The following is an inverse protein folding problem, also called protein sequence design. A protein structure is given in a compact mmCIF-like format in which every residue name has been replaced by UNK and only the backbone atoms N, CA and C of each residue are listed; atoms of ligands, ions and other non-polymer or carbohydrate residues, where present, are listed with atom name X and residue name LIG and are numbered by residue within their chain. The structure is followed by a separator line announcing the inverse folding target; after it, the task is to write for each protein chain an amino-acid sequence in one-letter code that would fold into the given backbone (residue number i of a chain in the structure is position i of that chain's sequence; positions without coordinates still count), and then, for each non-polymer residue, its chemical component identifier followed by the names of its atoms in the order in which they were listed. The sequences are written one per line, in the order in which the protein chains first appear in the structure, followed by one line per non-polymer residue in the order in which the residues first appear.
data_IF_861104503342
#
_entry.id   IF_861104503342
#
_cell.length_a   1.000
_cell.length_b   1.000
_cell.length_c   1.000
_cell.angle_alpha   90.00
_cell.angle_beta   90.00
_cell.angle_gamma   90.00
#
_symmetry.space_group_name_H-M   'P 1'
#
loop_
_entity.id
_entity.type
_entity.pdbx_description
1 polymer ?
#
# COMPACT_ATOMS: atom_id res chain seq x y z
N UNK A 1 -28.45 15.32 22.28
CA UNK A 1 -27.78 14.94 21.41
C UNK A 1 -27.35 14.85 20.09
N UNK A 2 -26.13 15.91 20.08
CA UNK A 2 -25.53 16.35 19.15
C UNK A 2 -25.41 15.36 17.92
N UNK A 3 -26.46 14.88 16.61
CA UNK A 3 -26.36 14.26 15.31
C UNK A 3 -25.58 15.29 14.90
N UNK A 4 -24.34 15.35 15.01
CA UNK A 4 -23.06 15.67 13.93
C UNK A 4 -23.23 14.86 12.89
N UNK A 5 -23.97 14.85 11.83
CA UNK A 5 -23.99 14.07 10.57
C UNK A 5 -22.97 14.36 9.71
N UNK A 6 -21.89 13.49 10.20
CA UNK A 6 -20.69 12.98 9.65
C UNK A 6 -20.90 12.52 8.14
N UNK A 7 -20.24 13.07 7.42
CA UNK A 7 -20.09 12.48 5.54
C UNK A 7 -20.24 10.70 5.85
N UNK A 8 -20.73 10.40 4.88
CA UNK A 8 -20.82 9.12 4.82
C UNK A 8 -20.48 8.81 3.38
N UNK A 9 -19.19 8.41 2.64
CA UNK A 9 -18.56 7.93 1.52
C UNK A 9 -18.29 6.27 0.78
N UNK A 10 -18.82 5.94 0.08
CA UNK A 10 -18.25 4.97 -0.69
C UNK A 10 -16.96 4.31 -0.71
N UNK A 11 -16.67 3.39 -1.17
CA UNK A 11 -15.36 2.46 -1.77
C UNK A 11 -15.20 3.09 -2.53
N UNK A 12 -16.16 3.29 -3.48
CA UNK A 12 -15.89 3.92 -5.22
C UNK A 12 -15.59 5.41 -4.86
N UNK A 13 -16.20 6.15 -4.42
CA UNK A 13 -15.72 7.78 -3.87
C UNK A 13 -14.41 7.79 -3.75
N UNK A 14 -13.88 6.86 -2.38
CA UNK A 14 -13.09 6.88 -1.80
C UNK A 14 -11.13 6.54 -2.92
N UNK A 15 -11.60 5.70 -3.95
CA UNK A 15 -10.69 5.43 -4.81
C UNK A 15 -10.41 6.49 -5.69
N UNK A 16 -11.74 7.34 -5.70
CA UNK A 16 -11.17 8.36 -6.77
C UNK A 16 -10.57 9.38 -6.50
N UNK A 17 -10.24 9.69 -5.03
CA UNK A 17 -9.25 10.20 -4.61
C UNK A 17 -8.00 9.28 -4.34
N UNK A 18 -7.00 9.24 -5.29
CA UNK A 18 -6.14 8.31 -4.78
C UNK A 18 -4.75 9.48 -5.88
N UNK A 19 -4.95 10.80 -5.75
CA UNK A 19 -3.27 11.51 -6.89
C UNK A 19 -2.66 12.39 -5.34
N UNK A 20 -1.73 13.61 -5.91
CA UNK A 20 -1.35 14.25 -5.28
C UNK A 20 -1.63 15.28 -4.21
N UNK A 21 -2.88 15.66 -5.51
CA UNK A 21 -3.83 16.85 -5.08
C UNK A 21 -4.85 16.00 -4.83
N UNK A 22 -5.32 15.00 -3.87
CA UNK A 22 -6.15 14.92 -3.76
C UNK A 22 -6.57 13.31 -3.22
N UNK A 23 -5.65 12.88 -1.63
CA UNK A 23 -5.44 12.07 -1.05
C UNK A 23 -6.41 11.24 0.30
N UNK A 24 -7.13 10.39 -0.69
CA UNK A 24 -8.11 9.98 0.53
C UNK A 24 -7.72 8.48 1.58
N UNK A 25 -7.76 8.23 2.64
CA UNK A 25 -7.44 6.84 3.07
C UNK A 25 -8.47 6.82 3.87
N UNK A 26 -8.85 5.22 4.29
CA UNK A 26 -9.52 4.75 5.16
C UNK A 26 -8.99 3.83 6.14
N UNK A 27 -9.27 4.31 7.31
CA UNK A 27 -8.60 3.62 8.48
C UNK A 27 -9.95 2.97 9.37
N UNK A 28 -10.32 2.12 9.64
CA UNK A 28 -11.37 1.59 10.49
C UNK A 28 -12.61 2.18 10.35
N UNK A 29 -13.00 2.37 8.81
CA UNK A 29 -14.57 2.55 8.70
C UNK A 29 -14.00 4.35 8.41
N UNK A 30 -13.13 5.06 9.35
CA UNK A 30 -12.89 6.73 9.09
C UNK A 30 -12.50 6.75 7.53
N UNK A 31 -13.21 8.08 7.21
CA UNK A 31 -12.32 8.54 5.78
C UNK A 31 -11.56 9.44 6.45
N UNK A 32 -10.36 9.77 5.79
CA UNK A 32 -9.52 10.70 6.11
C UNK A 32 -8.99 11.60 4.64
N UNK A 33 -8.86 13.03 4.93
CA UNK A 33 -8.84 13.81 3.59
C UNK A 33 -6.82 13.99 4.28
N UNK A 34 -5.67 13.38 3.35
CA UNK A 34 -4.37 13.66 3.51
C UNK A 34 -3.76 14.25 2.69
N UNK A 35 -4.52 15.32 1.72
CA UNK A 35 -3.57 15.80 0.95
C UNK A 35 -2.58 16.84 1.30
N UNK A 36 -3.26 17.56 2.54
CA UNK A 36 -2.38 18.91 3.01
C UNK A 36 -1.35 18.14 3.78
N UNK A 37 -1.64 16.70 4.01
CA UNK A 37 -0.89 16.04 5.05
C UNK A 37 0.95 15.85 4.67
N UNK A 38 0.51 14.97 3.47
CA UNK A 38 1.51 14.04 2.69
C UNK A 38 2.87 14.43 2.31
N UNK A 39 2.89 15.88 2.56
CA UNK A 39 4.54 16.64 3.04
C UNK A 39 5.14 17.02 3.97
N UNK A 40 4.37 16.65 5.18
CA UNK A 40 4.51 16.86 6.84
C UNK A 40 4.25 15.59 7.13
N UNK A 41 4.08 14.29 6.24
CA UNK A 41 4.24 12.88 7.08
C UNK A 41 6.02 12.71 7.00
N UNK A 42 6.03 12.16 8.28
CA UNK A 42 7.64 11.41 8.56
C UNK A 42 7.75 10.34 7.94
N UNK A 43 7.09 9.50 7.51
CA UNK A 43 7.40 8.25 6.56
C UNK A 43 7.24 9.06 5.08
N UNK A 44 7.58 9.61 4.56
CA UNK A 44 7.57 10.11 3.42
C UNK A 44 6.42 10.36 2.45
N UNK A 45 5.92 10.93 1.43
CA UNK A 45 4.31 11.66 0.66
C UNK A 45 4.61 10.04 0.29
N UNK A 46 5.58 9.23 -0.56
CA UNK A 46 5.32 7.82 -1.42
C UNK A 46 4.30 6.97 -0.97
N UNK A 47 4.47 6.19 -0.09
CA UNK A 47 3.70 5.59 0.78
C UNK A 47 2.45 6.12 1.07
N UNK A 48 2.21 7.12 1.54
CA UNK A 48 0.61 7.56 1.44
C UNK A 48 0.28 7.79 0.23
N UNK A 49 0.62 8.20 -1.10
CA UNK A 49 0.23 8.09 -2.12
C UNK A 49 -0.07 6.91 -2.70
N UNK A 50 1.01 5.91 -2.37
CA UNK A 50 0.70 4.68 -3.01
C UNK A 50 -0.50 3.84 -2.24
N UNK A 51 -1.15 4.14 -1.05
CA UNK A 51 -1.95 3.84 -0.27
C UNK A 51 -3.65 4.82 -0.73
N UNK A 52 -3.02 5.89 -1.64
CA UNK A 52 -4.38 6.87 -1.57
C UNK A 52 -5.04 6.24 -2.40
N UNK A 53 -6.84 6.11 -1.87
CA UNK A 53 -8.25 6.04 -2.22
C UNK A 53 -8.28 4.37 -1.97
N UNK A 54 -7.64 3.86 -1.18
CA UNK A 54 -7.58 2.32 -0.33
C UNK A 54 -7.72 2.64 0.88
N UNK A 55 -7.82 0.93 1.43
CA UNK A 55 -8.04 1.01 3.07
C UNK A 55 -6.75 0.62 3.14
N UNK A 56 -5.79 1.74 4.27
CA UNK A 56 -4.51 1.45 4.97
C UNK A 56 -4.82 1.19 6.50
N UNK A 57 -5.90 0.59 6.74
CA UNK A 57 -5.77 0.05 8.20
C UNK A 57 -4.95 -0.43 9.06
N UNK A 58 -4.64 -2.03 7.97
CA UNK A 58 -3.48 -2.70 8.27
C UNK A 58 -2.18 -1.95 8.44
N UNK A 59 -1.70 -1.70 7.46
CA UNK A 59 -0.10 -0.88 7.47
C UNK A 59 -0.68 0.39 8.12
N UNK A 60 -1.22 1.05 8.94
CA UNK A 60 -1.40 1.92 9.69
C UNK A 60 -0.82 1.67 11.27
N UNK A 61 -1.48 0.59 11.15
CA UNK A 61 -0.83 -0.66 12.57
C UNK A 61 -0.12 -0.82 12.77
N UNK A 62 0.27 -1.99 11.88
CA UNK A 62 1.59 -2.48 11.39
C UNK A 62 2.96 -1.59 11.96
N UNK A 63 2.52 -0.16 11.44
CA UNK A 63 3.89 0.55 11.31
C UNK A 63 4.16 1.02 12.93
N UNK A 64 2.99 1.37 13.60
CA UNK A 64 2.94 1.33 15.30
C UNK A 64 2.79 2.83 15.47
N UNK A 65 2.20 3.63 14.39
CA UNK A 65 2.08 4.96 14.48
C UNK A 65 1.96 5.38 16.09
N UNK A 66 2.32 6.86 16.56
CA UNK A 66 2.41 7.01 18.06
C UNK A 66 0.73 7.74 18.37
N UNK A 67 0.38 7.99 20.01
CA UNK A 67 -0.90 8.39 20.33
C UNK A 67 -0.97 10.13 19.39
N UNK A 68 0.20 10.78 19.70
CA UNK A 68 0.11 11.97 18.88
C UNK A 68 -0.22 11.96 17.17
N UNK A 69 0.24 11.05 16.80
CA UNK A 69 -0.23 10.61 15.16
C UNK A 69 -1.42 10.15 14.91
N UNK A 70 -2.13 9.48 15.77
CA UNK A 70 -3.55 9.19 16.05
C UNK A 70 -4.28 10.01 15.99
N UNK A 71 -4.01 11.39 16.73
CA UNK A 71 -4.67 12.41 17.63
C UNK A 71 -5.03 13.55 16.11
N UNK A 72 -3.59 13.27 15.11
CA UNK A 72 -3.45 14.48 14.27
C UNK A 72 -4.12 13.86 13.21
N UNK A 73 -4.27 12.29 13.31
CA UNK A 73 -5.07 11.91 11.94
C UNK A 73 -6.65 11.91 12.42
N UNK A 74 -7.49 12.08 13.74
CA UNK A 74 -8.90 12.18 13.91
C UNK A 74 -9.11 13.21 13.37
N UNK A 75 -7.72 14.81 13.66
CA UNK A 75 -8.08 15.48 12.59
C UNK A 75 -8.28 16.09 11.56
N UNK A 76 -7.89 14.93 10.66
CA UNK A 76 -8.08 14.93 9.15
C UNK A 76 -9.20 14.50 8.78
N UNK A 77 -9.94 13.66 9.92
CA UNK A 77 -11.36 12.82 9.48
C UNK A 77 -12.62 13.89 9.01
N UNK A 78 -12.48 13.46 7.91
CA UNK A 78 -13.77 13.77 6.80
C UNK A 78 -15.53 13.31 6.74
N UNK A 79 -14.99 12.40 6.99
CA UNK A 79 -16.31 11.37 7.35
C UNK A 79 -16.05 10.23 7.30
N UNK A 80 -17.08 8.96 7.49
CA UNK A 80 -17.10 7.54 7.46
C UNK A 80 -17.46 6.59 6.43
N UNK A 81 -17.14 5.24 5.94
CA UNK A 81 -17.53 4.65 4.92
C UNK A 81 -19.23 4.36 5.37
N UNK A 82 -19.96 4.26 4.13
CA UNK A 82 -21.21 3.71 3.74
C UNK A 82 -21.28 2.40 4.45
N UNK A 83 -22.63 2.37 5.17
CA UNK A 83 -22.57 0.68 5.61
C UNK A 83 -22.86 -0.15 4.87
N UNK A 84 -22.97 -0.45 3.48
CA UNK A 84 -22.99 -1.15 2.72
C UNK A 84 -21.86 -1.78 2.68
N UNK A 85 -20.32 -0.59 2.44
CA UNK A 85 -18.78 -1.35 2.34
C UNK A 85 -18.29 -1.19 3.51
N UNK A 86 -19.17 -1.36 4.60
CA UNK A 86 -18.36 -1.35 6.00
C UNK A 86 -18.67 -2.84 6.11
N UNK A 87 -20.00 -3.62 5.65
CA UNK A 87 -19.92 -5.46 5.34
C UNK A 87 -19.29 -5.79 4.88
N UNK A 88 -18.85 -5.24 3.38
CA UNK A 88 -17.26 -6.41 2.51
C UNK A 88 -16.46 -5.99 3.38
N UNK A 89 -15.49 -5.12 4.14
CA UNK A 89 -14.58 -4.92 5.00
C UNK A 89 -14.51 -5.95 5.77
N UNK A 90 -15.62 -6.36 6.49
CA UNK A 90 -15.84 -7.13 7.92
C UNK A 90 -15.61 -8.56 7.41
N UNK A 91 -16.18 -8.77 5.97
CA UNK A 91 -16.47 -10.12 5.43
C UNK A 91 -15.05 -10.27 4.87
N UNK A 92 -14.41 -10.10 4.25
CA UNK A 92 -13.15 -10.25 3.68
C UNK A 92 -11.66 -10.66 4.76
N UNK A 93 -11.87 -10.26 5.94
CA UNK A 93 -10.84 -10.77 7.31
C UNK A 93 -11.27 -12.62 7.12
N UNK A 94 -11.86 -12.80 6.41
CA UNK A 94 -12.24 -14.47 6.38
C UNK A 94 -12.35 -15.51 4.97
N UNK A 95 -11.79 -14.64 3.79
CA UNK A 95 -12.21 -15.02 2.76
C UNK A 95 -10.44 -14.78 2.03
N UNK A 96 -9.50 -15.13 1.78
CA UNK A 96 -8.08 -14.99 1.56
C UNK A 96 -8.74 -15.59 0.08
N UNK A 97 -9.49 -15.61 -1.38
CA UNK A 97 -9.78 -15.57 -2.20
C UNK A 97 -8.97 -14.58 -2.74
N UNK A 98 -7.79 -15.71 -3.26
CA UNK A 98 -6.43 -15.43 -3.90
C UNK A 98 -6.83 -15.12 -5.32
N UNK A 99 -6.94 -13.60 -5.54
CA UNK A 99 -6.57 -12.79 -7.06
C UNK A 99 -5.44 -12.02 -6.91
N UNK A 100 -4.37 -12.43 -7.80
CA UNK A 100 -3.22 -11.73 -7.76
C UNK A 100 -2.32 -10.38 -6.81
N UNK A 101 -1.50 -11.06 -5.83
CA UNK A 101 -0.18 -10.24 -5.73
C UNK A 101 0.23 -9.59 -7.20
N UNK A 102 -0.38 -8.45 -8.05
CA UNK A 102 0.59 -8.00 -8.53
C UNK A 102 1.70 -7.07 -7.78
N UNK A 103 2.52 -7.62 -7.69
CA UNK A 103 3.76 -6.75 -6.95
C UNK A 103 4.24 -5.41 -7.59
N UNK A 104 3.89 -4.25 -7.08
CA UNK A 104 4.78 -3.40 -7.49
C UNK A 104 4.55 -2.68 -8.69
N UNK A 105 4.54 -1.62 -8.98
CA UNK A 105 4.75 -0.72 -10.12
C UNK A 105 5.00 0.97 -9.57
N UNK A 106 5.97 1.19 -8.64
CA UNK A 106 6.34 2.39 -8.35
C UNK A 106 8.51 2.29 -8.66
N UNK A 107 8.23 1.92 -9.85
CA UNK A 107 10.29 1.97 -10.24
C UNK A 107 11.33 1.51 -9.88
N UNK A 108 11.63 -0.14 -10.07
CA UNK A 108 12.31 -0.84 -10.06
C UNK A 108 12.58 -1.72 -10.98
N UNK A 109 12.32 -1.34 -11.87
CA UNK A 109 12.81 -2.61 -12.92
C UNK A 109 14.33 -2.94 -12.87
N UNK A 110 14.02 -4.30 -13.19
CA UNK A 110 15.68 -4.60 -13.70
C UNK A 110 16.75 -5.13 -11.76
N UNK A 111 16.11 -6.05 -10.99
CA UNK A 111 16.93 -6.91 -10.26
C UNK A 111 16.81 -8.49 -10.14
N UNK A 112 15.59 -8.78 -10.64
CA UNK A 112 14.98 -10.32 -9.57
C UNK A 112 15.70 -11.25 -10.83
N UNK A 113 16.54 -10.90 -11.64
CA UNK A 113 17.34 -11.80 -12.30
C UNK A 113 18.60 -12.43 -11.99
N UNK A 114 19.47 -12.42 -11.10
CA UNK A 114 20.73 -12.91 -11.25
C UNK A 114 20.36 -13.97 -9.27
N UNK A 115 18.94 -14.71 -9.10
CA UNK A 115 19.20 -15.44 -8.45
C UNK A 115 19.15 -17.24 -8.73
N UNK A 116 18.25 -17.03 -10.11
CA UNK A 116 18.27 -18.36 -11.34
C UNK A 116 19.36 -19.16 -11.80
N UNK A 117 20.84 -18.38 -12.35
CA UNK A 117 21.50 -18.74 -13.00
C UNK A 117 22.91 -18.27 -11.74
N UNK A 118 22.98 -19.44 -11.12
CA UNK A 118 23.88 -20.13 -10.00
C UNK A 118 23.94 -21.41 -9.95
N UNK A 119 23.44 -21.99 -10.64
CA UNK A 119 23.45 -23.76 -10.90
C UNK A 119 24.23 -24.19 -11.70
N UNK A 120 24.24 -23.65 -13.08
CA UNK A 120 24.28 -23.81 -14.29
C UNK A 120 25.90 -24.26 -14.94
N UNK A 121 26.73 -23.13 -13.72
CA UNK A 121 28.32 -22.82 -14.28
C UNK A 121 29.13 -23.21 -13.59
N UNK A 122 28.65 -24.50 -12.89
CA UNK A 122 30.10 -25.66 -12.06
C UNK A 122 30.59 -26.73 -13.13
N UNK A 123 29.51 -27.43 -14.33
CA UNK A 123 30.02 -28.11 -14.58
C UNK A 123 30.42 -27.99 -16.39
N UNK A 124 30.91 -26.76 -17.01
CA UNK A 124 31.68 -26.62 -18.28
C UNK A 124 32.92 -25.62 -18.09
N UNK A 125 33.46 -25.87 -16.41
CA UNK A 125 35.26 -25.36 -16.63
C UNK A 125 36.00 -26.41 -15.79
N UNK A 126 35.33 -28.13 -16.20
CA UNK A 126 36.17 -29.12 -15.95
C UNK A 126 36.72 -29.89 -17.44
N UNK A 127 36.59 -28.89 -18.39
CA UNK A 127 37.28 -29.81 -19.97
C UNK A 127 38.54 -28.57 -20.17
N UNK A 128 39.60 -29.55 -20.57
CA UNK A 128 40.95 -28.82 -20.27
C UNK A 128 41.18 -28.33 -22.26
N UNK A 129 41.16 -27.11 -22.03
CA UNK A 129 41.22 -26.16 -24.16
C UNK A 129 42.54 -26.98 -24.08
N UNK A 130 42.86 -27.90 -25.33
CA UNK A 130 44.47 -27.96 -26.26
C UNK A 130 45.15 -27.11 -26.57
N UNK A 131 46.35 -26.91 -25.90
CA UNK A 131 46.80 -25.96 -26.48
C UNK A 131 47.80 -26.55 -27.97
N UNK A 132 47.22 -25.98 -28.81
CA UNK A 132 47.88 -25.64 -30.20
C UNK A 132 48.80 -25.12 -30.19
N UNK A 133 49.86 -25.08 -31.35
CA UNK A 133 51.17 -25.30 -31.48
C UNK A 133 51.87 -24.57 -31.38
N UNK A 134 53.24 -24.20 -30.90
CA UNK A 134 54.39 -23.55 -31.43
C UNK A 134 55.64 -24.38 -30.73
#
# INVERSE_FOLDING_TARGET
MHNSKMSTYSLEEVAKHNKRSSCWLVIREGIYDVTNFMKEHPGGEELMFEQGGRDSTELFYAIGHSTDARMLMAKLKIGELCDEDKAKIKGTAGKSDSLNATPFKGGVSAWIYPIAIAIGAALLYFSPMPQGPN
#
